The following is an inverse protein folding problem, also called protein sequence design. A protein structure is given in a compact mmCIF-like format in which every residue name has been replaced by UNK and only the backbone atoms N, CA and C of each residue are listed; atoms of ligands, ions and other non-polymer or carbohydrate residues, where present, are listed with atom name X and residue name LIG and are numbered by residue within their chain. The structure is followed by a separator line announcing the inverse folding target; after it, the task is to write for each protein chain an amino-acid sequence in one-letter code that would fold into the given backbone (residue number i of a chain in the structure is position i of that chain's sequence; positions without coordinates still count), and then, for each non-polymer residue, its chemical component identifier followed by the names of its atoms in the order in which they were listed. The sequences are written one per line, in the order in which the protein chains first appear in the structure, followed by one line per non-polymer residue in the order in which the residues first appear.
data_IF_926017855063
#
_entry.id   IF_926017855063
#
_cell.length_a   1.000
_cell.length_b   1.000
_cell.length_c   1.000
_cell.angle_alpha   90.00
_cell.angle_beta   90.00
_cell.angle_gamma   90.00
#
_symmetry.space_group_name_H-M   'P 1'
#
loop_
_entity.id
_entity.type
_entity.pdbx_description
1 polymer ?
#
# COMPACT_ATOMS: atom_id res chain seq x y z
N UNK A 1 22.32 21.05 8.32
CA UNK A 1 21.41 21.96 7.21
C UNK A 1 20.99 20.38 6.61
N UNK A 2 21.47 19.39 5.95
CA UNK A 2 20.89 18.20 5.46
C UNK A 2 20.29 17.36 6.00
N UNK A 3 20.74 17.17 7.10
CA UNK A 3 19.74 16.50 7.78
C UNK A 3 18.39 16.32 8.55
N UNK A 4 18.07 18.28 8.83
CA UNK A 4 16.86 18.69 8.78
C UNK A 4 16.46 19.29 7.70
N UNK A 5 16.52 18.82 6.48
CA UNK A 5 15.82 18.90 4.87
C UNK A 5 15.10 17.60 4.78
N UNK A 6 16.21 16.48 4.87
CA UNK A 6 16.10 14.89 5.37
C UNK A 6 14.93 14.73 6.01
N UNK A 7 14.29 15.47 7.57
CA UNK A 7 13.42 15.11 8.10
C UNK A 7 12.05 15.95 7.79
N UNK A 8 12.42 17.03 6.57
CA UNK A 8 11.72 17.95 7.01
C UNK A 8 11.08 17.16 5.80
N UNK A 9 11.02 16.64 4.65
CA UNK A 9 11.07 15.77 3.43
C UNK A 9 10.01 14.95 3.85
N UNK A 10 10.66 13.99 4.49
CA UNK A 10 10.24 12.79 5.87
C UNK A 10 8.42 13.28 5.38
N UNK A 11 8.77 14.46 6.17
CA UNK A 11 7.53 14.79 7.52
C UNK A 11 6.47 15.32 6.22
N UNK A 12 6.59 16.11 5.11
CA UNK A 12 6.41 16.72 4.25
C UNK A 12 5.48 15.04 3.56
N UNK A 13 5.92 13.66 3.07
CA UNK A 13 5.39 12.57 2.77
C UNK A 13 4.54 12.31 3.81
N UNK A 14 4.96 11.66 4.80
CA UNK A 14 4.20 11.98 5.93
C UNK A 14 2.57 12.45 5.74
N UNK A 15 2.82 13.89 5.62
CA UNK A 15 1.26 14.52 5.84
C UNK A 15 0.54 14.04 4.72
N UNK A 16 1.01 13.45 3.57
CA UNK A 16 0.54 13.05 2.07
C UNK A 16 0.17 11.73 2.30
N UNK A 17 1.00 11.17 3.28
CA UNK A 17 0.65 9.74 3.64
C UNK A 17 -0.85 9.73 4.54
N UNK A 18 -0.76 10.47 4.93
CA UNK A 18 -2.18 10.60 6.06
C UNK A 18 -2.79 11.23 4.98
N UNK A 19 -3.27 11.54 4.13
CA UNK A 19 -4.12 12.50 3.58
C UNK A 19 -4.28 14.06 3.78
N UNK A 20 -3.32 14.72 4.01
CA UNK A 20 -3.45 15.90 4.59
C UNK A 20 -2.48 17.08 3.63
N UNK A 21 -2.88 17.22 2.87
CA UNK A 21 -1.96 18.28 1.82
C UNK A 21 -1.90 19.38 2.42
N UNK A 22 -3.20 20.27 3.30
CA UNK A 22 -3.33 20.97 3.92
C UNK A 22 -2.23 21.37 4.94
N UNK A 23 -2.11 19.98 5.63
CA UNK A 23 -0.67 20.34 7.05
C UNK A 23 0.61 19.99 5.61
N UNK A 24 0.91 19.25 4.94
CA UNK A 24 1.87 19.33 4.58
C UNK A 24 2.42 20.61 3.56
N UNK A 25 1.69 21.37 3.48
CA UNK A 25 1.99 22.58 2.78
C UNK A 25 1.93 23.69 4.23
N UNK A 26 1.61 23.86 5.16
CA UNK A 26 2.01 24.61 6.06
C UNK A 26 3.42 24.02 7.00
N UNK A 27 3.90 22.82 6.81
CA UNK A 27 5.18 22.33 7.11
C UNK A 27 6.11 23.05 6.47
N UNK A 28 6.15 23.82 4.95
CA UNK A 28 7.10 24.14 4.26
C UNK A 28 7.23 25.68 3.95
N UNK A 29 6.91 26.27 5.34
CA UNK A 29 6.63 27.71 5.11
C UNK A 29 7.94 28.30 4.87
N UNK A 30 7.92 29.04 3.75
CA UNK A 30 8.80 29.80 3.16
C UNK A 30 9.63 29.12 1.89
N UNK A 31 9.32 27.88 1.81
CA UNK A 31 9.81 27.40 0.18
C UNK A 31 8.61 26.21 0.07
N UNK A 32 7.77 26.26 -0.69
CA UNK A 32 7.12 25.46 -1.12
C UNK A 32 7.68 24.52 -1.90
N UNK A 33 7.67 23.24 -1.87
CA UNK A 33 8.21 22.23 -3.34
C UNK A 33 6.87 22.43 -4.15
N UNK A 34 7.42 22.59 -5.35
CA UNK A 34 6.61 22.64 -6.64
C UNK A 34 5.07 21.72 -6.73
N UNK A 35 5.75 20.13 -6.35
CA UNK A 35 4.62 19.30 -5.83
C UNK A 35 3.62 19.45 -4.99
N UNK A 36 3.84 20.20 -3.85
CA UNK A 36 2.77 20.67 -3.24
C UNK A 36 1.50 21.70 -4.33
N UNK A 37 2.22 22.46 -5.25
CA UNK A 37 0.95 23.06 -6.35
C UNK A 37 0.42 22.02 -7.17
N UNK A 38 0.90 20.80 -7.49
CA UNK A 38 0.46 19.77 -8.26
C UNK A 38 -0.95 19.41 -7.96
N UNK A 39 -2.18 18.73 -8.57
CA UNK A 39 -3.78 18.22 -8.41
C UNK A 39 -3.34 17.03 -8.26
N UNK A 40 -2.61 16.43 -9.37
CA UNK A 40 -2.33 15.26 -8.76
C UNK A 40 -0.74 14.64 -8.88
N UNK A 41 -0.24 13.44 -8.48
CA UNK A 41 1.03 13.52 -8.52
C UNK A 41 1.12 11.48 -8.47
N UNK A 42 2.04 11.31 -9.21
CA UNK A 42 2.78 9.63 -8.95
C UNK A 42 3.45 9.56 -8.13
N UNK A 43 3.73 8.36 -7.27
CA UNK A 43 4.89 7.61 -6.81
C UNK A 43 5.68 7.01 -7.87
N UNK A 44 6.85 6.91 -7.69
CA UNK A 44 8.04 6.16 -8.29
C UNK A 44 8.53 5.69 -6.94
N UNK A 45 8.31 4.51 -7.10
CA UNK A 45 9.50 3.91 -5.78
C UNK A 45 10.63 3.19 -6.61
N UNK A 46 11.78 3.09 -6.34
CA UNK A 46 13.16 3.37 -6.76
C UNK A 46 13.24 1.94 -5.70
N UNK A 47 13.92 0.44 -5.73
CA UNK A 47 14.46 -0.02 -5.10
C UNK A 47 15.96 0.07 -5.70
N UNK A 48 16.62 0.48 -4.79
CA UNK A 48 17.97 0.41 -4.76
C UNK A 48 19.27 -0.13 -3.70
N UNK A 49 20.37 -0.51 -3.73
CA UNK A 49 21.24 -0.99 -2.25
C UNK A 49 21.07 0.35 -1.44
N UNK A 50 20.66 0.21 -0.34
CA UNK A 50 20.98 0.79 0.73
C UNK A 50 21.80 2.31 0.55
N UNK A 51 23.52 1.96 0.71
CA UNK A 51 24.53 2.62 0.36
C UNK A 51 23.92 3.97 -0.93
N UNK A 52 23.67 3.52 -2.15
CA UNK A 52 23.16 4.15 -2.61
C UNK A 52 21.91 5.57 -2.42
N UNK A 53 21.00 5.27 -1.92
CA UNK A 53 19.71 6.18 -1.40
C UNK A 53 20.19 8.01 -1.10
N UNK A 54 21.79 7.82 -0.55
CA UNK A 54 21.83 8.96 0.01
C UNK A 54 22.62 9.59 -1.23
N UNK A 55 23.57 8.92 -2.23
CA UNK A 55 24.30 9.86 -3.38
C UNK A 55 23.02 10.02 -4.43
N UNK A 56 22.00 9.13 -4.44
CA UNK A 56 20.76 9.33 -5.58
C UNK A 56 20.21 10.94 -4.72
N UNK A 57 19.71 10.66 -3.88
CA UNK A 57 19.16 12.04 -2.99
C UNK A 57 20.16 13.82 -2.82
N UNK A 58 21.24 13.44 -2.87
CA UNK A 58 21.60 14.77 -3.43
C UNK A 58 22.26 14.81 -4.49
N UNK A 59 22.19 14.13 -5.53
CA UNK A 59 22.86 14.10 -7.16
C UNK A 59 21.66 14.82 -7.60
N UNK A 60 20.55 14.85 -6.84
CA UNK A 60 19.44 15.55 -7.72
C UNK A 60 18.72 16.87 -7.16
N UNK A 61 19.14 16.92 -5.85
CA UNK A 61 18.60 18.03 -5.08
C UNK A 61 19.72 19.24 -5.78
N UNK A 62 18.11 20.09 -5.40
CA UNK A 62 18.51 21.38 -6.14
C UNK A 62 18.54 22.56 -5.27
N UNK A 63 19.18 23.56 -5.36
CA UNK A 63 19.48 24.39 -4.51
C UNK A 63 18.15 24.97 -3.54
N UNK A 64 17.07 24.69 -3.76
CA UNK A 64 16.44 24.76 -2.52
C UNK A 64 15.89 23.17 -1.42
N UNK A 65 16.63 22.59 -1.57
CA UNK A 65 16.68 20.88 -0.93
C UNK A 65 15.80 20.34 -1.48
N UNK A 66 15.06 20.51 -2.30
CA UNK A 66 13.93 19.67 -3.79
C UNK A 66 14.58 19.10 -5.04
N UNK A 67 13.75 18.14 -5.69
CA UNK A 67 14.36 17.60 -6.78
C UNK A 67 13.36 18.06 -8.05
N UNK A 68 13.95 19.40 -8.04
CA UNK A 68 13.65 19.98 -9.01
C UNK A 68 11.59 19.92 -8.72
N UNK A 69 10.88 19.88 -9.65
CA UNK A 69 9.25 19.22 -9.33
C UNK A 69 8.90 18.46 -8.18
N UNK A 70 9.67 17.38 -8.14
CA UNK A 70 9.33 16.50 -7.42
C UNK A 70 10.13 16.69 -6.28
N UNK A 71 10.36 15.20 -5.53
CA UNK A 71 10.55 15.08 -4.16
C UNK A 71 11.19 14.36 -3.54
N UNK A 72 12.57 13.49 -3.71
CA UNK A 72 13.13 12.13 -3.10
C UNK A 72 13.21 11.82 -1.70
N UNK A 73 12.34 10.71 -1.13
CA UNK A 73 12.64 11.12 0.73
C UNK A 73 13.10 9.18 0.54
N UNK A 74 14.10 8.86 1.84
CA UNK A 74 14.33 7.33 1.88
C UNK A 74 13.21 7.19 2.37
N UNK A 75 12.59 5.71 2.18
CA UNK A 75 12.08 4.97 2.93
C UNK A 75 12.65 4.54 4.17
N UNK A 76 11.68 4.83 5.22
CA UNK A 76 12.35 4.75 6.50
C UNK A 76 11.96 3.21 7.04
N UNK A 77 10.80 2.74 6.08
CA UNK A 77 10.59 1.28 6.58
C UNK A 77 11.52 0.07 6.00
N UNK A 78 12.16 0.25 4.29
CA UNK A 78 12.88 -0.54 3.77
C UNK A 78 14.02 0.58 3.22
N UNK A 79 15.07 -0.33 3.54
CA UNK A 79 16.10 0.18 3.41
C UNK A 79 16.77 0.20 2.02
N UNK A 80 16.44 -0.56 0.86
CA UNK A 80 16.51 -0.30 -0.07
C UNK A 80 15.61 0.08 -1.12
N UNK A 81 14.43 1.12 -0.36
CA UNK A 81 14.07 1.91 -1.13
C UNK A 81 13.62 3.55 -0.95
N UNK A 82 13.31 3.91 -2.42
CA UNK A 82 13.87 5.21 -2.40
C UNK A 82 12.36 5.92 -2.95
N UNK A 83 11.41 6.40 -2.09
CA UNK A 83 10.28 7.03 -2.47
C UNK A 83 10.48 8.60 -3.17
N UNK A 84 9.97 8.36 -4.66
CA UNK A 84 10.34 9.27 -5.27
C UNK A 84 9.05 10.21 -5.62
N UNK A 85 8.56 11.19 -5.30
CA UNK A 85 6.99 12.08 -5.17
C UNK A 85 7.30 12.93 -6.78
N UNK A 86 6.79 12.68 -7.76
CA UNK A 86 6.21 13.23 -8.95
C UNK A 86 5.14 13.61 -9.39
N UNK A 87 5.03 15.12 -9.59
CA UNK A 87 3.62 15.53 -10.16
C UNK A 87 3.13 15.33 -11.43
N UNK A 88 2.42 15.27 -11.49
CA UNK A 88 1.25 14.84 -12.68
C UNK A 88 0.65 16.41 -13.43
N UNK A 89 1.01 17.01 -14.30
CA UNK A 89 0.35 18.37 -14.91
C UNK A 89 -0.87 18.20 -15.50
N UNK A 90 -1.69 19.08 -15.76
CA UNK A 90 -3.34 18.30 -16.31
C UNK A 90 -3.33 18.40 -17.77
N UNK A 91 -1.84 18.67 -18.86
CA UNK A 91 -1.78 19.22 -20.14
C UNK A 91 -1.01 18.05 -21.12
N UNK A 92 0.07 17.47 -19.98
CA UNK A 92 0.77 16.62 -21.02
C UNK A 92 0.47 14.83 -20.41
N UNK A 93 0.18 14.26 -21.19
CA UNK A 93 0.17 12.59 -21.35
C UNK A 93 2.09 12.18 -21.24
N UNK A 94 2.51 13.30 -21.15
CA UNK A 94 3.80 12.87 -20.91
C UNK A 94 4.50 13.16 -19.78
N UNK A 95 4.50 12.07 -18.92
CA UNK A 95 5.32 12.06 -17.49
C UNK A 95 6.82 12.18 -17.95
N UNK A 96 7.36 12.22 -18.46
CA UNK A 96 8.82 12.59 -18.86
C UNK A 96 9.14 14.06 -17.86
N UNK A 97 8.34 14.54 -17.48
CA UNK A 97 9.08 16.05 -16.62
C UNK A 97 9.83 15.46 -15.29
N UNK A 98 10.89 16.10 -14.87
CA UNK A 98 11.81 16.43 -13.98
C UNK A 98 12.50 14.79 -13.39
N UNK A 99 12.19 13.96 -12.57
CA UNK A 99 12.80 12.96 -12.06
C UNK A 99 12.37 11.58 -12.89
N UNK A 100 11.31 11.30 -14.00
CA UNK A 100 11.08 10.15 -14.71
C UNK A 100 11.83 9.94 -15.40
N UNK A 101 12.82 10.49 -16.33
CA UNK A 101 13.61 10.02 -16.82
C UNK A 101 15.19 9.90 -16.22
N UNK A 102 15.70 11.02 -15.29
CA UNK A 102 16.77 9.93 -14.76
C UNK A 102 16.52 9.00 -14.10
N UNK A 103 15.39 8.80 -13.52
CA UNK A 103 15.04 7.30 -12.80
C UNK A 103 14.93 6.14 -13.61
N UNK A 104 14.52 6.37 -15.08
CA UNK A 104 14.67 5.31 -15.77
C UNK A 104 15.81 5.38 -16.69
N UNK A 105 16.43 5.91 -16.61
CA UNK A 105 18.10 5.78 -16.90
C UNK A 105 18.86 5.05 -16.05
N UNK A 106 18.32 5.65 -14.40
CA UNK A 106 19.16 4.64 -13.13
C UNK A 106 18.91 3.08 -13.76
N UNK A 107 17.95 2.88 -13.49
CA UNK A 107 17.45 1.35 -13.93
C UNK A 107 17.98 0.56 -14.90
N UNK A 108 18.26 1.34 -16.34
CA UNK A 108 18.90 0.51 -17.23
C UNK A 108 20.58 0.62 -17.40
N UNK A 109 20.81 1.64 -16.35
CA UNK A 109 22.57 1.76 -16.18
C UNK A 109 23.00 0.71 -15.25
N UNK A 110 21.92 0.53 -14.30
CA UNK A 110 22.50 -0.43 -12.85
C UNK A 110 21.95 -1.86 -12.96
N UNK A 111 21.98 -2.91 -12.92
CA UNK A 111 21.38 -4.29 -13.35
C UNK A 111 20.59 -4.37 -11.50
N UNK A 112 21.44 -3.72 -10.04
CA UNK A 112 20.80 -3.54 -8.46
C UNK A 112 19.41 -2.84 -8.72
N UNK A 113 19.25 -2.15 -9.65
CA UNK A 113 17.90 -1.11 -9.46
C UNK A 113 16.59 -1.60 -10.30
N UNK A 114 15.62 -1.33 -9.95
CA UNK A 114 13.95 -1.85 -10.06
C UNK A 114 13.04 -0.80 -9.85
N UNK A 115 12.39 -0.08 -10.63
CA UNK A 115 11.78 0.88 -10.39
C UNK A 115 10.21 0.43 -10.56
N UNK A 116 9.07 0.78 -9.77
CA UNK A 116 7.29 0.47 -9.86
C UNK A 116 7.22 1.85 -9.90
N UNK A 117 5.92 2.17 -10.56
CA UNK A 117 5.27 3.08 -10.67
C UNK A 117 3.47 3.41 -10.44
N UNK A 118 3.50 4.09 -9.71
CA UNK A 118 1.55 3.70 -9.32
C UNK A 118 1.11 4.79 -10.16
N UNK A 119 0.13 5.03 -10.13
CA UNK A 119 -1.10 5.57 -11.02
C UNK A 119 -0.87 7.13 -10.61
N UNK A 120 -1.14 7.79 -11.28
CA UNK A 120 -1.26 9.44 -11.06
C UNK A 120 -3.00 9.52 -9.85
N UNK A 121 -2.60 10.17 -8.98
CA UNK A 121 -3.77 10.37 -8.07
C UNK A 121 -3.98 11.58 -7.29
N UNK A 122 -5.02 12.19 -6.83
CA UNK A 122 -4.99 13.19 -6.29
C UNK A 122 -4.29 13.23 -5.24
N UNK A 123 -3.35 14.31 -4.21
CA UNK A 123 -2.74 14.42 -2.95
C UNK A 123 -2.89 13.74 -2.31
N UNK A 124 -4.28 13.76 -1.52
CA UNK A 124 -5.09 12.96 -0.43
C UNK A 124 -4.87 11.56 -0.51
N UNK A 125 -4.95 10.86 -1.81
CA UNK A 125 -4.64 9.52 -2.13
C UNK A 125 -3.18 9.10 -2.51
N UNK A 126 -2.03 9.90 -1.40
CA UNK A 126 -1.03 9.35 -1.72
C UNK A 126 -0.24 7.81 -1.32
N UNK A 127 -1.15 7.74 -0.24
CA UNK A 127 -1.22 6.45 0.20
C UNK A 127 -1.58 5.54 -0.62
N UNK A 128 -2.58 5.69 -1.37
CA UNK A 128 -2.85 4.51 -2.35
C UNK A 128 -1.92 4.53 -3.82
N UNK A 129 -1.55 5.86 -4.24
CA UNK A 129 -0.44 5.81 -4.94
C UNK A 129 1.15 4.99 -4.44
N UNK A 130 1.40 5.35 -3.82
CA UNK A 130 2.29 4.39 -2.73
C UNK A 130 2.34 2.95 -2.36
N UNK A 131 1.08 2.81 -2.76
CA UNK A 131 0.95 0.58 -2.55
C UNK A 131 0.76 0.42 -3.96
N UNK A 132 0.24 1.56 -4.86
CA UNK A 132 0.70 1.35 -6.36
C UNK A 132 2.17 0.78 -6.97
N UNK A 133 2.60 1.71 -6.83
CA UNK A 133 3.87 2.11 -6.59
C UNK A 133 4.96 0.37 -6.02
N UNK A 134 4.28 0.00 -4.94
CA UNK A 134 4.62 -0.87 -4.58
C UNK A 134 4.53 -2.64 -4.86
N UNK A 135 3.11 -2.54 -5.78
CA UNK A 135 2.75 -3.61 -6.87
C UNK A 135 4.06 -3.70 -7.79
N UNK A 136 3.45 -2.37 -8.75
CA UNK A 136 4.72 -2.13 -9.35
C UNK A 136 5.83 -2.39 -9.21
N UNK A 137 6.72 -2.12 -8.16
CA UNK A 137 8.01 -2.38 -7.85
C UNK A 137 7.85 -3.94 -7.75
N UNK A 138 6.92 -4.57 -7.55
CA UNK A 138 7.39 -6.37 -7.37
C UNK A 138 6.90 -6.91 -8.72
N UNK A 139 6.62 -6.89 -9.38
CA UNK A 139 6.25 -6.82 -10.84
C UNK A 139 7.69 -6.66 -11.23
N UNK A 140 8.11 -5.27 -11.38
CA UNK A 140 9.39 -4.20 -11.98
C UNK A 140 11.19 -5.86 -11.12
N UNK A 141 11.01 -6.40 -10.13
CA UNK A 141 11.81 -6.77 -9.76
C UNK A 141 11.79 -8.16 -10.58
N UNK A 142 11.14 -8.91 -11.51
CA UNK A 142 10.92 -9.94 -12.09
C UNK A 142 10.88 -9.58 -13.60
N UNK A 143 10.70 -9.13 -14.10
CA UNK A 143 10.62 -8.47 -15.87
C UNK A 143 12.28 -7.97 -16.18
N UNK A 144 12.42 -8.19 -17.14
CA UNK A 144 13.86 -7.97 -17.88
C UNK A 144 14.26 -6.69 -17.93
N UNK A 145 12.91 -5.46 -18.50
CA UNK A 145 12.98 -4.26 -18.21
C UNK A 145 13.35 -3.41 -16.40
N UNK A 146 12.78 -4.37 -15.88
CA UNK A 146 13.24 -3.69 -14.49
C UNK A 146 12.10 -2.23 -13.83
N UNK A 147 11.47 -2.43 -14.74
CA UNK A 147 10.42 -1.40 -14.51
C UNK A 147 8.91 -1.75 -15.23
N UNK A 148 8.25 -1.57 -13.96
CA UNK A 148 7.06 -1.88 -14.09
C UNK A 148 5.75 -0.49 -14.03
N UNK A 149 4.52 -0.57 -14.45
CA UNK A 149 3.81 0.52 -14.29
C UNK A 149 2.61 -0.19 -13.37
N UNK A 150 2.05 0.26 -12.45
CA UNK A 150 0.62 0.01 -12.02
C UNK A 150 -0.51 0.36 -13.37
N UNK A 151 -0.96 -0.90 -13.84
CA UNK A 151 -2.18 -0.87 -14.42
C UNK A 151 -3.30 -1.22 -14.07
N UNK A 152 -4.36 -0.25 -14.11
CA UNK A 152 -6.13 -0.05 -13.58
C UNK A 152 -6.41 -1.88 -13.81
N UNK A 153 -5.82 -2.42 -12.65
CA UNK A 153 -6.79 -3.44 -12.13
C UNK A 153 -7.67 -2.41 -11.04
N UNK A 154 -8.83 -2.92 -11.23
CA UNK A 154 -9.64 -2.16 -9.79
C UNK A 154 -9.51 -2.62 -8.51
N UNK A 155 -8.69 -2.40 -7.94
CA UNK A 155 -8.90 -2.64 -6.48
C UNK A 155 -10.10 -3.51 -6.19
N UNK A 156 -10.36 -4.66 -4.97
CA UNK A 156 -11.69 -5.25 -4.62
C UNK A 156 -12.74 -4.26 -3.94
N UNK A 157 -12.28 -2.96 -3.64
CA UNK A 157 -13.04 -2.28 -3.11
C UNK A 157 -13.87 -1.59 -4.04
N UNK A 158 -13.71 -1.07 -5.45
CA UNK A 158 -14.13 -0.66 -6.83
C UNK A 158 -14.74 -1.30 -7.40
N UNK A 159 -15.17 -2.96 -7.14
CA UNK A 159 -15.60 -3.85 -8.02
C UNK A 159 -17.01 -4.02 -6.94
N UNK A 160 -17.45 -4.11 -5.90
CA UNK A 160 -17.80 -4.13 -4.48
C UNK A 160 -19.12 -3.18 -4.74
N UNK A 161 -20.31 -3.71 -4.63
CA UNK A 161 -21.54 -3.40 -5.31
C UNK A 161 -21.48 -1.85 -4.19
N UNK A 162 -21.59 -0.70 -4.76
CA UNK A 162 -20.99 0.98 -4.06
C UNK A 162 -22.06 0.94 -2.89
N UNK A 163 -23.45 1.22 -2.89
CA UNK A 163 -24.13 1.39 -1.73
C UNK A 163 -24.03 0.66 -0.73
N UNK A 164 -23.98 -0.87 -1.38
CA UNK A 164 -24.15 -2.14 -0.07
C UNK A 164 -22.59 -1.67 0.47
N UNK A 165 -21.43 -1.67 -0.06
CA UNK A 165 -20.25 -1.57 0.30
C UNK A 165 -20.18 -0.21 1.54
N UNK A 166 -20.50 0.80 0.93
CA UNK A 166 -20.54 1.72 1.82
C UNK A 166 -21.54 1.63 3.33
N UNK A 167 -22.51 1.46 3.03
CA UNK A 167 -23.14 1.04 4.21
C UNK A 167 -22.84 0.01 5.50
N UNK A 168 -22.30 -1.27 4.76
CA UNK A 168 -21.08 -1.90 5.69
C UNK A 168 -19.85 -1.16 5.96
N UNK A 169 -18.93 -0.59 5.04
CA UNK A 169 -18.18 0.11 5.84
C UNK A 169 -18.34 1.18 7.03
N UNK A 170 -19.42 1.83 6.93
CA UNK A 170 -19.35 2.55 7.91
C UNK A 170 -20.35 2.06 8.79
N UNK A 171 -20.98 0.87 9.21
CA UNK A 171 -21.24 0.31 9.88
C UNK A 171 -20.21 -0.30 10.53
N UNK A 172 -19.16 -0.74 9.79
CA UNK A 172 -17.97 -1.36 10.57
C UNK A 172 -16.90 -0.42 11.28
N UNK A 173 -17.15 1.14 10.30
CA UNK A 173 -16.02 1.99 11.09
C UNK A 173 -16.70 2.79 12.51
N UNK A 174 -18.39 2.49 12.61
CA UNK A 174 -18.78 3.12 13.90
C UNK A 174 -18.30 3.15 15.20
N UNK A 175 -17.89 2.09 15.44
CA UNK A 175 -16.78 1.99 16.86
C UNK A 175 -16.21 2.64 16.89
N UNK A 176 -14.93 2.95 15.91
CA UNK A 176 -14.13 4.21 15.71
C UNK A 176 -14.15 5.40 15.54
N UNK A 177 -15.52 6.00 15.12
CA UNK A 177 -15.30 7.27 14.06
C UNK A 177 -15.53 8.59 15.31
N UNK A 178 -15.51 8.10 16.19
CA UNK A 178 -15.25 9.64 17.47
C UNK A 178 -13.43 8.64 17.74
N UNK A 179 -12.90 8.41 17.56
CA UNK A 179 -11.63 7.66 17.83
C UNK A 179 -10.77 9.41 17.37
N UNK A 180 -9.54 9.46 18.16
CA UNK A 180 -8.78 10.76 17.68
C UNK A 180 -8.35 10.46 16.51
N UNK A 181 -7.95 11.70 16.15
CA UNK A 181 -7.86 11.63 14.24
C UNK A 181 -5.98 10.66 14.23
N UNK A 182 -4.94 10.68 14.84
CA UNK A 182 -3.86 10.49 14.98
C UNK A 182 -4.12 8.71 15.68
N UNK A 183 -5.38 8.37 16.29
CA UNK A 183 -5.32 7.01 16.40
C UNK A 183 -5.57 6.52 14.98
N UNK A 184 -6.33 7.47 14.11
CA UNK A 184 -7.21 6.41 13.04
C UNK A 184 -5.35 6.91 11.85
N UNK A 185 -5.19 7.67 11.99
CA UNK A 185 -3.59 7.74 10.92
C UNK A 185 -2.74 6.42 11.77
N UNK A 186 -2.70 6.55 12.47
CA UNK A 186 -1.25 5.28 12.73
C UNK A 186 -2.36 4.09 12.54
N UNK A 187 -3.45 3.96 12.35
CA UNK A 187 -4.00 2.73 11.55
C UNK A 187 -3.60 2.76 10.24
N UNK A 188 -4.44 3.16 9.77
CA UNK A 188 -4.15 3.51 7.98
C UNK A 188 -2.82 3.00 7.88
N UNK A 189 -1.99 3.31 8.52
CA UNK A 189 -0.29 3.27 8.64
C UNK A 189 0.11 2.00 9.17
N UNK A 190 -0.36 1.35 9.80
CA UNK A 190 -0.44 -0.20 10.60
C UNK A 190 -0.82 -1.43 9.47
N UNK A 191 -1.79 -0.80 8.99
CA UNK A 191 -2.58 -1.41 7.75
C UNK A 191 -1.13 -1.34 6.36
N UNK A 192 -0.46 -0.58 6.40
CA UNK A 192 0.67 -0.96 4.93
C UNK A 192 2.03 -0.95 5.67
N UNK A 193 2.33 -0.86 7.01
CA UNK A 193 3.10 -0.85 7.63
C UNK A 193 3.67 -2.12 8.72
N UNK A 194 4.62 -1.98 8.85
CA UNK A 194 4.70 -2.86 10.54
C UNK A 194 4.81 -1.97 11.49
N UNK A 195 4.89 -2.08 12.30
CA UNK A 195 4.87 -1.28 13.62
C UNK A 195 5.87 -0.27 14.14
N UNK A 196 6.59 -0.88 14.09
CA UNK A 196 8.18 -0.50 14.02
C UNK A 196 8.47 0.83 13.22
N UNK A 197 7.97 0.55 11.70
CA UNK A 197 7.87 1.51 10.53
C UNK A 197 7.25 2.45 10.93
N UNK A 198 5.82 2.26 11.43
CA UNK A 198 5.10 3.52 11.87
C UNK A 198 5.88 4.58 12.80
N UNK A 199 5.89 3.89 14.20
CA UNK A 199 6.45 4.42 15.18
C UNK A 199 7.68 5.31 14.70
N UNK A 200 8.66 4.78 13.68
CA UNK A 200 9.72 5.77 12.68
C UNK A 200 9.39 6.85 12.50
N UNK A 201 8.21 6.25 11.60
CA UNK A 201 7.65 7.44 10.42
C UNK A 201 7.11 8.52 11.42
N UNK A 202 6.44 8.23 12.23
CA UNK A 202 5.31 9.37 13.00
C UNK A 202 6.65 9.62 14.20
N UNK A 203 7.90 9.02 14.09
CA UNK A 203 8.49 9.89 15.49
C UNK A 203 8.08 9.73 16.85
N UNK A 204 7.29 8.77 17.13
CA UNK A 204 6.85 8.18 18.21
C UNK A 204 7.54 6.67 18.83
N UNK A 205 6.57 6.53 20.19
CA UNK A 205 7.41 5.16 20.48
C UNK A 205 6.23 4.09 19.80
N UNK A 206 7.26 2.75 20.09
CA UNK A 206 6.85 1.60 19.47
C UNK A 206 5.50 1.26 20.22
N UNK A 207 5.17 1.63 21.70
CA UNK A 207 4.14 1.25 22.84
C UNK A 207 3.05 2.60 22.69
N UNK A 208 3.13 3.46 22.16
CA UNK A 208 2.66 4.53 21.49
C UNK A 208 1.60 4.15 20.69
N UNK A 209 2.67 3.87 19.44
CA UNK A 209 1.40 2.84 18.35
C UNK A 209 0.77 1.41 18.90
N UNK A 210 1.42 0.87 19.91
CA UNK A 210 0.93 0.32 20.32
C UNK A 210 -0.51 0.24 20.96
N UNK A 211 -0.19 1.19 21.74
CA UNK A 211 -1.42 1.77 22.76
C UNK A 211 -2.77 2.31 21.81
N UNK A 212 -2.38 2.86 20.52
CA UNK A 212 -3.36 3.40 19.35
C UNK A 212 -3.83 2.35 18.97
N UNK A 213 -3.41 1.45 18.38
CA UNK A 213 -4.04 -0.08 17.99
C UNK A 213 -4.50 -0.81 18.52
N UNK A 214 -4.42 -0.77 19.93
CA UNK A 214 -5.60 -2.12 20.62
C UNK A 214 -6.38 -0.79 21.15
N UNK A 215 -6.49 0.72 21.50
CA UNK A 215 -8.19 1.05 21.46
C UNK A 215 -8.58 0.62 20.24
N UNK A 216 -8.07 1.02 19.30
CA UNK A 216 -9.05 0.22 17.79
C UNK A 216 -9.29 -1.13 17.83
N UNK A 217 -8.54 -1.91 18.01
CA UNK A 217 -8.82 -3.22 17.97
C UNK A 217 -10.25 -3.68 19.13
N UNK A 218 -10.00 -3.02 20.10
CA UNK A 218 -10.95 -2.84 21.58
C UNK A 218 -12.21 -2.12 20.91
N UNK A 219 -12.40 -1.08 20.66
CA UNK A 219 -13.45 -0.77 19.91
C UNK A 219 -14.05 -1.42 19.43
N UNK A 220 -13.22 -2.28 18.05
CA UNK A 220 -13.84 -3.11 16.98
C UNK A 220 -14.35 -4.39 17.10
N UNK A 221 -13.60 -4.96 18.23
CA UNK A 221 -14.16 -6.01 18.83
C UNK A 221 -13.04 -7.31 17.83
N UNK A 222 -11.72 -6.76 17.66
CA UNK A 222 -10.55 -7.18 16.55
C UNK A 222 -8.87 -7.61 16.69
N UNK A 223 -8.49 -8.35 16.52
CA UNK A 223 -7.27 -8.63 16.34
C UNK A 223 -6.23 -8.48 14.97
N UNK A 224 -5.77 -7.45 15.15
CA UNK A 224 -4.76 -6.99 13.78
C UNK A 224 -3.67 -8.24 14.18
N UNK A 225 -3.40 -8.87 14.75
CA UNK A 225 -2.70 -10.22 14.35
C UNK A 225 -3.64 -11.22 13.68
N UNK A 226 -4.63 -11.29 13.60
CA UNK A 226 -5.49 -12.03 12.78
C UNK A 226 -5.18 -11.76 11.25
N UNK A 227 -4.53 -11.98 10.32
CA UNK A 227 -4.56 -11.21 9.05
C UNK A 227 -6.04 -11.32 8.18
N UNK A 228 -6.80 -11.97 8.33
CA UNK A 228 -8.66 -12.12 8.09
C UNK A 228 -8.71 -10.50 8.63
N UNK A 229 -9.30 -10.33 9.66
CA UNK A 229 -9.54 -8.79 10.49
C UNK A 229 -8.83 -7.51 10.00
N UNK A 230 -7.23 -7.59 9.88
CA UNK A 230 -6.92 -6.81 9.62
C UNK A 230 -6.89 -6.49 7.82
N UNK A 231 -7.43 -7.54 7.15
CA UNK A 231 -7.85 -7.25 6.11
C UNK A 231 -9.22 -6.87 5.57
N UNK A 232 -9.77 -7.14 6.14
CA UNK A 232 -11.69 -6.53 6.71
C UNK A 232 -11.10 -4.72 6.98
N UNK A 233 -10.44 -4.66 7.93
CA UNK A 233 -10.32 -2.99 8.42
C UNK A 233 -9.38 -2.65 7.07
N UNK A 234 -8.62 -2.78 6.08
CA UNK A 234 -8.32 -2.32 5.29
C UNK A 234 -9.20 -2.64 3.88
N UNK A 235 -10.37 -3.41 3.71
CA UNK A 235 -11.09 -3.25 2.81
C UNK A 235 -12.30 -2.02 2.98
N UNK A 236 -12.54 -2.56 4.23
CA UNK A 236 -13.67 -0.77 5.14
C UNK A 236 -12.57 0.31 5.11
N UNK A 237 -12.00 0.50 5.23
CA UNK A 237 -11.38 1.96 5.15
C UNK A 237 -10.90 2.22 3.55
N UNK A 238 -10.23 1.75 2.47
CA UNK A 238 -10.68 1.82 1.33
C UNK A 238 -11.73 1.77 0.70
N UNK A 239 -12.85 1.43 1.31
CA UNK A 239 -14.41 1.81 0.80
C UNK A 239 -14.69 2.80 0.92
N UNK A 240 -14.37 3.33 2.39
CA UNK A 240 -14.50 4.66 2.75
C UNK A 240 -13.79 5.94 2.21
N UNK A 241 -12.47 5.01 1.50
CA UNK A 241 -12.19 6.41 1.08
C UNK A 241 -11.95 6.57 -0.68
N UNK A 242 -12.95 6.08 -1.13
CA UNK A 242 -13.26 5.64 -2.50
C UNK A 242 -14.31 7.11 -2.38
N UNK A 243 -13.94 7.39 -4.30
CA UNK A 243 -15.22 9.39 -4.29
C UNK A 243 -16.48 8.84 -4.21
N UNK A 244 -16.88 10.25 -3.53
CA UNK A 244 -18.08 9.91 -3.03
C UNK A 244 -19.77 9.75 -5.00
N UNK A 245 -20.14 9.26 -4.64
CA UNK A 245 -21.14 8.91 -6.14
C UNK A 245 -21.75 10.32 -6.36
N UNK A 246 -21.95 10.95 -7.92
CA UNK A 246 -22.64 11.85 -8.30
C UNK A 246 -23.84 11.34 -8.46
N UNK A 247 -24.44 11.57 -7.69
CA UNK A 247 -26.04 11.58 -7.27
C UNK A 247 -26.28 11.01 -6.41
N UNK A 248 -27.44 11.68 -5.74
CA UNK A 248 -28.40 10.85 -4.62
C UNK A 248 -29.74 10.36 -4.87
N UNK A 249 -29.07 9.07 -4.95
CA UNK A 249 -30.11 8.15 -4.72
C UNK A 249 -30.16 7.89 -3.01
N UNK A 250 -31.04 7.81 -2.57
CA UNK A 250 -31.41 8.00 -1.29
C UNK A 250 -31.46 6.49 -0.86
N UNK A 251 -30.48 5.66 -0.08
CA UNK A 251 -30.94 4.77 0.50
C UNK A 251 -32.15 4.12 1.22
N UNK A 252 -33.07 3.61 0.89
CA UNK A 252 -34.39 3.55 1.54
C UNK A 252 -33.60 2.10 2.48
N UNK A 253 -33.32 2.24 4.17
CA UNK A 253 -33.43 1.33 4.95
C UNK A 253 -33.10 -0.30 4.76
N UNK A 254 -32.58 -0.82 3.37
CA UNK A 254 -31.95 -1.75 3.24
C UNK A 254 -31.06 -2.13 4.34
N UNK A 255 -31.28 -3.50 4.90
CA UNK A 255 -30.35 -4.16 6.08
C UNK A 255 -28.80 -3.72 5.60
N UNK A 256 -27.86 -3.86 6.66
CA UNK A 256 -26.47 -3.53 5.93
C UNK A 256 -26.04 -4.72 5.59
N UNK A 257 -25.32 -4.95 4.72
CA UNK A 257 -24.64 -6.54 4.10
C UNK A 257 -23.80 -7.14 5.16
N UNK A 258 -23.70 -8.36 5.26
CA UNK A 258 -22.40 -8.96 5.47
C UNK A 258 -21.57 -8.62 4.64
N UNK A 259 -20.09 -8.63 5.52
CA UNK A 259 -18.78 -8.47 4.38
C UNK A 259 -19.04 -10.05 3.32
N UNK A 260 -19.17 -10.96 3.85
CA UNK A 260 -19.40 -12.05 2.94
C UNK A 260 -20.16 -11.92 1.69
N UNK A 261 -21.43 -11.64 1.68
CA UNK A 261 -22.49 -11.36 1.13
C UNK A 261 -21.57 -10.00 -0.48
N UNK A 262 -20.75 -9.45 0.05
CA UNK A 262 -20.37 -8.36 -0.79
C UNK A 262 -19.20 -8.94 -1.66
N UNK A 263 -18.67 -9.92 -0.79
CA UNK A 263 -17.67 -10.85 -1.20
C UNK A 263 -17.85 -12.26 -2.44
N UNK A 264 -19.17 -12.14 -2.44
CA UNK A 264 -20.28 -13.72 -2.71
C UNK A 264 -20.54 -13.16 -4.22
N UNK A 265 -20.21 -11.52 -4.91
CA UNK A 265 -20.70 -10.92 -6.04
C UNK A 265 -19.99 -11.63 -6.89
N UNK A 266 -20.42 -11.91 -8.49
CA UNK A 266 -19.73 -12.23 -9.99
C UNK A 266 -18.47 -11.22 -9.67
N UNK A 267 -18.29 -10.46 -9.77
CA UNK A 267 -17.46 -9.04 -10.21
C UNK A 267 -15.67 -9.65 -8.94
N UNK A 268 -16.87 -9.80 -7.67
CA UNK A 268 -15.13 -10.47 -6.55
C UNK A 268 -14.94 -11.53 -6.96
N UNK A 269 -15.82 -12.66 -7.21
CA UNK A 269 -15.57 -13.51 -7.70
C UNK A 269 -14.61 -13.63 -9.29
N UNK A 270 -14.99 -13.08 -9.33
CA UNK A 270 -14.31 -13.03 -11.15
C UNK A 270 -12.81 -12.57 -10.98
N UNK A 271 -12.62 -11.22 -9.91
CA UNK A 271 -11.70 -10.92 -9.01
C UNK A 271 -10.76 -11.63 -8.75
N UNK A 272 -11.48 -12.50 -7.55
CA UNK A 272 -10.73 -13.78 -6.93
C UNK A 272 -9.63 -15.11 -7.73
N UNK A 273 -10.44 -15.04 -8.73
CA UNK A 273 -9.86 -16.21 -9.98
C UNK A 273 -8.98 -16.02 -10.68
N UNK A 274 -9.46 -14.35 -11.29
CA UNK A 274 -8.25 -13.44 -11.90
C UNK A 274 -7.02 -13.87 -11.26
N UNK A 275 -7.06 -13.15 -9.38
CA UNK A 275 -5.97 -12.83 -8.64
C UNK A 275 -5.26 -14.11 -8.41
N UNK A 276 -5.77 -15.28 -8.41
CA UNK A 276 -5.19 -16.42 -8.09
C UNK A 276 -4.88 -17.53 -9.35
N UNK A 277 -5.33 -16.61 -10.80
CA UNK A 277 -4.95 -17.49 -11.90
C UNK A 277 -3.48 -17.97 -12.28
N UNK A 278 -2.50 -17.31 -11.25
CA UNK A 278 -0.95 -17.68 -11.41
C UNK A 278 -0.97 -18.82 -11.04
N UNK A 279 -1.30 -18.79 -9.52
CA UNK A 279 -1.25 -19.94 -8.78
C UNK A 279 -1.94 -21.30 -9.24
N UNK A 280 -2.69 -21.47 -10.30
CA UNK A 280 -3.48 -22.50 -10.72
C UNK A 280 -2.80 -23.64 -11.07
N UNK A 281 -3.05 -25.03 -11.89
CA UNK A 281 -2.69 -25.96 -12.17
C UNK A 281 -1.40 -25.99 -12.94
N UNK A 282 -0.39 -26.33 -12.43
CA UNK A 282 0.67 -26.31 -13.24
C UNK A 282 1.78 -25.44 -12.10
N UNK A 283 1.26 -24.64 -11.58
CA UNK A 283 1.70 -23.95 -10.05
C UNK A 283 2.24 -25.17 -9.13
N UNK A 284 3.41 -25.44 -8.37
CA UNK A 284 3.59 -26.45 -7.14
C UNK A 284 2.57 -25.78 -6.21
N UNK A 285 1.61 -27.29 -6.17
CA UNK A 285 0.30 -27.38 -4.94
C UNK A 285 0.82 -27.33 -3.83
N UNK A 286 2.04 -27.04 -3.68
CA UNK A 286 2.66 -27.19 -2.52
C UNK A 286 2.82 -25.70 -1.97
N UNK A 287 2.83 -24.96 -2.93
CA UNK A 287 2.75 -23.03 -2.68
C UNK A 287 1.50 -22.64 -2.54
N UNK A 288 0.52 -23.37 -3.30
CA UNK A 288 -0.97 -22.52 -3.05
C UNK A 288 -1.21 -23.30 -1.13
N UNK A 289 -0.89 -24.33 -1.13
CA UNK A 289 -1.07 -24.97 0.55
C UNK A 289 -0.93 -24.10 1.31
N UNK A 290 0.66 -23.45 1.20
CA UNK A 290 1.49 -23.27 2.14
C UNK A 290 0.61 -21.71 2.59
N UNK A 291 0.43 -21.10 1.21
CA UNK A 291 -0.15 -19.74 1.47
C UNK A 291 -1.29 -19.92 2.44
N UNK A 292 -2.34 -20.76 2.65
CA UNK A 292 -3.35 -21.10 3.24
C UNK A 292 -3.47 -21.81 4.49
N UNK A 293 -2.63 -22.05 4.89
CA UNK A 293 -1.64 -22.47 5.94
C UNK A 293 -0.68 -21.42 6.56
N UNK A 294 -0.35 -20.82 5.89
CA UNK A 294 0.48 -19.36 6.45
C UNK A 294 -0.97 -18.25 7.10
N UNK A 295 -1.81 -17.79 6.14
CA UNK A 295 -2.81 -17.15 6.53
C UNK A 295 -3.26 -17.98 8.06
N UNK A 296 -4.46 -19.24 7.66
CA UNK A 296 -4.24 -19.73 8.93
C UNK A 296 -3.63 -19.32 10.39
N UNK A 297 -2.15 -19.90 10.18
CA UNK A 297 -1.15 -19.38 11.00
C UNK A 297 -0.77 -17.79 11.34
N UNK A 298 -1.97 -17.15 11.13
CA UNK A 298 -1.39 -15.15 11.32
C UNK A 298 -0.49 -15.15 10.65
N UNK A 299 0.01 -15.29 9.28
CA UNK A 299 1.13 -14.69 8.12
C UNK A 299 2.44 -15.01 9.79
N UNK A 300 2.47 -15.99 10.19
CA UNK A 300 4.00 -16.31 11.51
C UNK A 300 4.73 -17.74 10.28
N UNK A 301 5.33 -17.62 9.77
CA UNK A 301 6.20 -18.39 8.54
C UNK A 301 7.00 -19.73 9.32
N UNK A 302 7.22 -19.44 10.22
CA UNK A 302 7.53 -20.65 11.76
C UNK A 302 6.42 -21.47 11.95
N UNK A 303 5.08 -20.83 12.40
CA UNK A 303 4.11 -21.80 12.97
C UNK A 303 3.54 -22.67 11.66
N UNK A 304 3.51 -21.95 10.34
CA UNK A 304 3.29 -22.47 9.46
C UNK A 304 4.49 -23.83 9.02
N UNK A 305 5.65 -23.38 9.05
CA UNK A 305 6.27 -25.06 8.85
C UNK A 305 6.02 -25.71 9.82
N UNK A 306 5.97 -25.65 10.83
CA UNK A 306 5.23 -26.42 11.76
C UNK A 306 4.29 -27.23 11.59
N UNK A 307 2.95 -26.28 11.11
CA UNK A 307 1.97 -27.03 11.04
C UNK A 307 1.97 -27.73 9.48
N UNK A 308 2.64 -27.93 8.60
CA UNK A 308 3.02 -28.11 7.39
C UNK A 308 3.92 -29.56 7.21
N UNK A 309 4.88 -29.12 8.40
CA UNK A 309 5.84 -30.21 8.75
C UNK A 309 7.05 -30.11 7.52
N UNK A 310 6.96 -28.97 7.59
CA UNK A 310 8.23 -28.44 6.47
C UNK A 310 9.47 -27.62 6.98
N UNK A 311 10.75 -27.31 6.41
CA UNK A 311 11.56 -26.07 6.77
C UNK A 311 11.18 -24.59 7.02
N UNK A 312 11.45 -23.96 7.82
CA UNK A 312 11.05 -22.64 7.52
C UNK A 312 11.60 -22.08 6.51
N UNK A 313 12.63 -22.52 5.91
CA UNK A 313 13.31 -21.64 4.53
C UNK A 313 12.27 -22.35 3.45
N UNK A 314 11.76 -23.28 3.62
CA UNK A 314 10.84 -24.24 2.79
C UNK A 314 9.62 -22.77 2.26
N UNK A 315 9.13 -22.57 3.67
CA UNK A 315 7.56 -21.75 3.66
C UNK A 315 8.26 -20.21 3.04
N UNK A 316 9.01 -19.72 3.17
CA UNK A 316 10.01 -18.32 2.68
C UNK A 316 10.62 -18.28 1.07
N UNK A 317 10.66 -19.75 0.50
CA UNK A 317 10.78 -19.95 -1.12
C UNK A 317 9.73 -20.39 -1.53
N UNK A 318 8.58 -20.35 -1.21
CA UNK A 318 7.05 -20.83 -1.35
C UNK A 318 6.49 -19.28 -1.20
N UNK A 319 6.82 -18.65 -0.13
CA UNK A 319 6.14 -17.13 -0.12
C UNK A 319 7.04 -16.52 -1.45
N UNK A 320 8.07 -16.06 -1.75
CA UNK A 320 9.09 -15.75 -2.80
C UNK A 320 8.55 -15.83 -3.78
N UNK A 321 8.18 -17.02 -4.26
CA UNK A 321 7.31 -17.93 -5.61
C UNK A 321 6.32 -17.57 -5.73
N UNK A 322 5.58 -17.36 -5.03
CA UNK A 322 4.26 -16.53 -4.84
C UNK A 322 4.01 -15.11 -4.86
N UNK A 323 5.15 -14.65 -4.37
CA UNK A 323 5.17 -13.46 -4.60
C UNK A 323 5.95 -13.00 -5.96
N UNK A 324 6.03 -13.75 -6.78
CA UNK A 324 6.76 -13.39 -8.27
C UNK A 324 5.52 -13.75 -9.24
N UNK A 325 4.55 -15.06 -8.64
CA UNK A 325 3.07 -15.10 -9.40
C UNK A 325 2.45 -14.16 -9.56
N UNK A 326 2.00 -14.12 -8.33
CA UNK A 326 1.04 -12.92 -8.23
C UNK A 326 1.39 -11.76 -8.03
N UNK A 327 2.99 -11.18 -8.45
CA UNK A 327 3.35 -9.98 -8.49
C UNK A 327 2.87 -9.50 -6.93
N UNK A 328 2.51 -9.66 -6.38
CA UNK A 328 2.35 -8.67 -4.80
C UNK A 328 3.44 -8.92 -3.48
N UNK A 329 3.81 -8.39 -2.88
CA UNK A 329 4.50 -8.25 -1.74
C UNK A 329 3.42 -9.21 -0.74
N UNK A 330 3.77 -10.18 -0.03
CA UNK A 330 3.44 -11.20 0.98
C UNK A 330 4.63 -11.23 2.26
N UNK A 331 5.89 -11.23 1.89
CA UNK A 331 6.88 -11.13 3.01
C UNK A 331 6.93 -10.10 3.54
N UNK A 332 5.80 -8.95 3.47
CA UNK A 332 6.31 -7.70 4.30
C UNK A 332 4.55 -7.40 4.50
N UNK A 333 4.12 -7.17 6.02
CA UNK A 333 2.60 -6.33 5.75
C UNK A 333 2.63 -5.33 5.46
N UNK A 334 1.74 -6.05 4.14
CA UNK A 334 0.59 -4.52 3.91
C UNK A 334 -0.17 -5.02 2.48
N UNK A 335 -0.78 -4.46 1.56
CA UNK A 335 -2.07 -4.55 1.04
C UNK A 335 -1.76 -5.95 0.23
N UNK A 336 -0.70 -6.51 -0.25
CA UNK A 336 -0.65 -7.73 -1.27
C UNK A 336 -0.94 -8.59 0.09
N UNK A 337 -0.94 -8.44 1.58
CA UNK A 337 -1.57 -9.91 2.26
C UNK A 337 -2.82 -10.21 2.24
N UNK A 338 -3.36 -8.50 2.32
CA UNK A 338 -5.01 -8.09 2.33
C UNK A 338 -5.89 -8.47 1.22
N UNK A 339 -5.49 -8.78 -0.02
CA UNK A 339 -5.92 -8.91 -1.27
C UNK A 339 -5.46 -10.46 -1.54
N UNK A 340 -4.44 -11.02 -0.68
CA UNK A 340 -4.79 -12.46 -0.61
C UNK A 340 -5.46 -13.32 0.19
N UNK A 341 -5.91 -12.97 1.38
CA UNK A 341 -6.35 -13.15 2.14
C UNK A 341 -8.09 -13.51 1.73
N UNK A 342 -8.34 -12.00 0.95
CA UNK A 342 -9.71 -11.82 0.05
C UNK A 342 -10.11 -12.61 -0.78
N UNK A 343 -9.16 -13.02 -1.71
CA UNK A 343 -8.77 -14.01 -2.76
C UNK A 343 -9.31 -15.22 -2.42
N UNK A 344 -8.51 -15.95 -1.37
CA UNK A 344 -8.58 -17.06 -1.13
C UNK A 344 -9.89 -17.27 -0.27
N UNK A 345 -10.58 -16.29 0.32
CA UNK A 345 -11.91 -16.27 1.06
C UNK A 345 -13.25 -16.52 0.17
N UNK A 346 -12.61 -15.88 -1.11
CA UNK A 346 -13.75 -15.87 -1.83
C UNK A 346 -13.86 -17.07 -2.56
N UNK A 347 -12.62 -17.39 -2.89
CA UNK A 347 -12.75 -18.78 -3.57
C UNK A 347 -12.95 -19.88 -3.05
N UNK A 348 -12.77 -20.04 -1.30
CA UNK A 348 -13.04 -20.88 -0.76
C UNK A 348 -14.68 -21.24 -0.80
N UNK A 349 -15.53 -20.20 -0.80
CA UNK A 349 -17.03 -20.20 -0.92
C UNK A 349 -17.36 -19.97 -2.32
N UNK A 350 -16.58 -20.07 -3.32
CA UNK A 350 -16.98 -19.88 -5.01
C UNK A 350 -17.69 -21.20 -5.04
N UNK A 351 -18.75 -21.95 -5.65
CA UNK A 351 -19.15 -23.11 -5.75
C UNK A 351 -18.82 -23.70 -6.42
#
# INVERSE_FOLDING_TARGET
YQQVASRLRLAVFMALMAGEPTLARRMTAGALPPLLDAERLCIHLLRCPPADRGRLIAAYEDASGYHGRGLMVRCPVYDHHLICLVPVDRDDDHVDGGLVVPLRALVRDDPRYALGIGAPVPLPATARAYDQARHALAVACHTPERIARYHDQPPLAGLLPRQQALAWAHAFLEPIRTAPRLTLDITSLALNFPRAGVARLLDISRNTVTAHLRRVQDALGLSLQDPRSRAELALALAVNDLPPLHGNAAAEHAPTPSVDSLLSTEAATTWAHAFLQPLGPGTDRAVHQTLRAWIQAGTDAQRTAHNLGISRTTVRAHLRAAEQLLKRSLQTPGPGTHELVHALRIADRAP
#
